data_IF_534573280191
#
_entry.id   IF_534573280191
#
_cell.length_a   1.000
_cell.length_b   1.000
_cell.length_c   1.000
_cell.angle_alpha   90.00
_cell.angle_beta   90.00
_cell.angle_gamma   90.00
#
_symmetry.space_group_name_H-M   'P 1'
#
loop_
_entity.id
_entity.type
_entity.pdbx_description
1 polymer ?
#
# COMPACT_ATOMS: atom_id res chain seq x y z
N UNK A 1 9.84 11.09 6.24
CA UNK A 1 10.76 9.53 6.65
C UNK A 1 11.72 9.44 6.52
N UNK A 2 12.05 8.24 8.18
CA UNK A 2 13.52 8.61 7.97
C UNK A 2 13.78 6.53 8.64
N UNK A 3 14.96 6.22 7.75
CA UNK A 3 15.22 4.70 8.16
C UNK A 3 16.77 4.80 8.86
N UNK A 4 16.84 4.47 10.12
CA UNK A 4 18.34 4.60 10.68
C UNK A 4 18.68 3.23 10.68
N UNK A 5 19.83 2.10 10.29
CA UNK A 5 20.22 1.37 10.15
C UNK A 5 21.10 0.63 11.31
N UNK A 6 20.94 -0.61 11.94
CA UNK A 6 21.49 -1.02 12.78
C UNK A 6 22.54 -0.86 13.35
N UNK A 7 23.50 -0.45 12.41
CA UNK A 7 24.95 0.12 12.56
C UNK A 7 25.11 1.92 13.29
N UNK A 8 24.07 2.47 13.32
CA UNK A 8 23.76 3.58 13.98
C UNK A 8 22.81 3.15 15.00
N UNK A 9 22.88 2.29 15.65
CA UNK A 9 21.70 2.08 17.05
C UNK A 9 22.21 1.09 17.84
N UNK A 10 22.21 1.88 19.68
CA UNK A 10 22.52 0.71 20.92
C UNK A 10 21.72 -0.67 20.30
N UNK A 11 20.86 -0.91 19.86
CA UNK A 11 20.32 -2.15 19.79
C UNK A 11 21.23 -3.07 18.05
N UNK A 12 22.17 -3.87 18.29
CA UNK A 12 22.68 -4.68 16.96
C UNK A 12 21.30 -5.39 16.50
N UNK A 13 20.76 -5.15 15.40
CA UNK A 13 20.18 -5.99 14.59
C UNK A 13 18.95 -5.54 14.78
N UNK A 14 19.03 -4.09 14.79
CA UNK A 14 17.34 -3.54 14.95
C UNK A 14 16.98 -2.63 13.66
N UNK A 15 15.84 -2.09 12.96
CA UNK A 15 15.93 -1.23 12.47
C UNK A 15 15.12 0.03 13.01
N UNK A 16 15.63 1.26 13.25
CA UNK A 16 14.48 2.43 13.28
C UNK A 16 13.90 2.61 12.10
N UNK A 17 12.60 3.40 12.67
CA UNK A 17 12.41 3.79 11.02
C UNK A 17 11.15 4.86 11.70
N UNK A 18 10.62 6.02 11.27
CA UNK A 18 10.19 6.97 11.85
C UNK A 18 9.10 7.61 10.21
N UNK A 19 7.96 7.88 10.43
CA UNK A 19 7.59 8.63 9.68
C UNK A 19 6.94 10.03 10.30
N UNK A 20 7.11 11.23 9.60
CA UNK A 20 6.23 12.39 9.86
C UNK A 20 5.12 13.18 9.19
N UNK A 21 4.18 13.00 9.58
CA UNK A 21 3.23 13.65 8.76
C UNK A 21 2.15 15.04 9.30
N UNK A 22 2.56 16.13 9.06
CA UNK A 22 2.35 17.48 9.74
C UNK A 22 0.95 17.66 9.79
N UNK A 23 0.54 17.37 8.19
CA UNK A 23 -1.02 18.11 7.93
C UNK A 23 -1.98 16.75 7.51
N UNK A 24 -2.37 15.80 8.27
CA UNK A 24 -2.57 14.82 7.68
C UNK A 24 -4.38 15.32 8.09
N UNK A 25 -4.72 15.57 7.20
CA UNK A 25 -6.42 15.95 7.34
C UNK A 25 -7.49 14.69 7.23
N UNK A 26 -7.79 14.27 8.14
CA UNK A 26 -8.72 12.65 8.34
C UNK A 26 -10.04 13.38 8.94
N UNK A 27 -10.82 12.06 8.77
CA UNK A 27 -12.02 12.45 9.52
C UNK A 27 -13.03 10.86 9.51
N UNK A 28 -13.58 11.15 10.84
CA UNK A 28 -14.53 9.47 10.85
C UNK A 28 -15.75 10.03 11.07
N UNK A 29 -16.42 11.31 10.45
CA UNK A 29 -17.79 11.68 10.70
C UNK A 29 -17.82 12.95 9.72
N UNK A 30 -18.63 12.99 8.46
CA UNK A 30 -18.98 13.66 7.40
C UNK A 30 -19.39 13.44 6.23
N UNK A 31 -19.74 13.65 5.22
CA UNK A 31 -21.20 13.63 4.27
C UNK A 31 -20.09 12.16 3.58
N UNK A 32 -19.13 12.46 3.02
CA UNK A 32 -18.01 11.25 2.57
C UNK A 32 -17.91 10.03 3.43
N UNK A 33 -18.14 10.22 4.77
CA UNK A 33 -17.93 9.15 5.15
C UNK A 33 -18.99 8.04 5.90
N UNK A 34 -20.58 9.00 5.37
CA UNK A 34 -21.68 7.91 5.42
C UNK A 34 -21.89 6.90 3.92
N UNK A 35 -21.12 7.46 3.15
CA UNK A 35 -21.50 6.58 1.73
C UNK A 35 -21.18 5.05 1.86
N UNK A 36 -21.66 3.81 1.19
CA UNK A 36 -21.29 2.91 1.56
C UNK A 36 -20.14 2.61 1.84
N UNK A 37 -19.83 2.47 0.94
CA UNK A 37 -18.20 1.67 0.95
C UNK A 37 -16.99 2.22 1.86
N UNK A 38 -17.30 3.45 2.24
CA UNK A 38 -16.39 4.42 3.00
C UNK A 38 -16.98 3.94 4.52
N UNK A 39 -18.02 3.84 4.65
CA UNK A 39 -18.80 3.42 6.07
C UNK A 39 -18.46 2.26 6.02
N UNK A 40 -18.84 1.14 5.12
CA UNK A 40 -18.26 -0.19 5.63
C UNK A 40 -16.30 -0.69 5.88
N UNK A 41 -15.74 -0.01 5.36
CA UNK A 41 -14.72 0.09 5.56
C UNK A 41 -14.23 1.03 6.59
N UNK A 42 -14.24 1.57 7.26
CA UNK A 42 -14.50 2.15 8.53
C UNK A 42 -14.93 1.47 9.55
N UNK A 43 -15.72 0.63 9.29
CA UNK A 43 -16.81 -0.37 10.31
C UNK A 43 -15.71 -1.85 10.49
N UNK A 44 -14.96 -1.89 9.25
CA UNK A 44 -14.26 -3.14 9.55
C UNK A 44 -12.92 -2.42 10.01
N UNK A 45 -12.51 -1.56 10.14
CA UNK A 45 -11.65 -0.70 10.73
C UNK A 45 -11.97 -0.57 12.69
N UNK A 46 -13.28 -0.61 12.54
CA UNK A 46 -13.60 -0.40 13.43
C UNK A 46 -14.10 1.02 14.24
N UNK A 47 -13.86 2.04 13.30
CA UNK A 47 -13.69 3.15 13.59
C UNK A 47 -14.55 4.16 12.99
N UNK A 48 -15.75 3.77 12.99
CA UNK A 48 -17.08 4.33 11.72
C UNK A 48 -17.41 5.12 13.70
N UNK A 49 -17.82 6.48 13.03
CA UNK A 49 -18.62 7.14 14.16
C UNK A 49 -17.31 8.68 14.43
N UNK A 50 -17.85 9.11 15.49
CA UNK A 50 -17.28 10.58 16.18
C UNK A 50 -16.42 9.49 17.27
N UNK A 51 -15.33 10.78 17.61
CA UNK A 51 -14.06 10.57 18.15
C UNK A 51 -13.03 9.75 18.13
N UNK A 52 -12.89 9.05 16.73
CA UNK A 52 -12.05 7.95 15.86
C UNK A 52 -11.16 8.73 15.04
N UNK A 53 -11.16 9.98 14.91
CA UNK A 53 -10.50 10.41 13.85
C UNK A 53 -8.77 10.53 14.39
N UNK A 54 -8.20 10.44 15.00
CA UNK A 54 -6.84 10.30 15.64
C UNK A 54 -6.44 8.95 15.02
N UNK A 55 -7.28 7.84 16.24
CA UNK A 55 -6.66 6.53 15.49
C UNK A 55 -6.63 6.18 14.27
N UNK A 56 -7.38 6.96 13.36
CA UNK A 56 -7.56 6.67 12.08
C UNK A 56 -6.22 7.72 11.36
N UNK A 57 -5.96 8.63 11.58
CA UNK A 57 -4.72 9.17 11.71
C UNK A 57 -3.62 8.33 12.10
N UNK A 58 -3.27 7.47 13.43
CA UNK A 58 -2.50 6.74 13.70
C UNK A 58 -2.39 5.37 12.40
N UNK A 59 -3.49 4.71 11.84
CA UNK A 59 -3.66 4.35 11.01
C UNK A 59 -3.11 4.39 9.47
N UNK A 60 -3.42 6.37 9.48
CA UNK A 60 -2.79 6.21 8.10
C UNK A 60 -1.61 6.33 8.25
N UNK A 61 -0.82 6.52 9.42
CA UNK A 61 0.45 6.84 9.34
C UNK A 61 1.51 5.64 9.43
N UNK A 62 1.10 4.56 10.40
CA UNK A 62 1.34 3.38 10.00
C UNK A 62 1.81 2.50 8.81
N UNK A 63 0.19 2.58 7.99
CA UNK A 63 0.22 2.46 6.99
C UNK A 63 1.06 2.76 5.77
N UNK A 64 1.62 4.50 5.79
CA UNK A 64 2.42 4.93 5.06
C UNK A 64 3.83 4.38 5.25
N UNK A 65 3.77 4.28 6.56
CA UNK A 65 5.31 3.46 7.03
C UNK A 65 5.28 2.07 6.82
N UNK A 66 4.73 1.24 6.82
CA UNK A 66 4.57 -0.17 6.58
C UNK A 66 4.43 -0.05 4.77
N UNK A 67 4.10 1.28 4.04
CA UNK A 67 4.41 0.78 2.65
C UNK A 67 5.87 1.05 1.95
N UNK A 68 6.53 2.32 2.91
CA UNK A 68 7.80 2.73 2.84
C UNK A 68 8.42 1.56 3.11
N UNK A 69 8.81 0.64 4.00
CA UNK A 69 9.71 -0.54 4.66
C UNK A 69 9.22 -1.57 3.75
N UNK A 70 8.31 -1.72 3.02
CA UNK A 70 8.20 -2.91 2.32
C UNK A 70 8.99 -2.86 0.42
N UNK A 71 8.67 -1.61 0.20
CA UNK A 71 8.81 -1.18 -0.79
C UNK A 71 10.92 -1.02 -0.78
N UNK A 72 11.46 -0.35 0.46
CA UNK A 72 12.86 -0.54 0.48
C UNK A 72 13.35 -1.75 0.88
N UNK A 73 12.46 -2.48 1.33
CA UNK A 73 12.71 -3.92 1.79
C UNK A 73 13.17 -4.95 0.13
N UNK A 74 11.95 -4.71 -0.51
CA UNK A 74 11.79 -4.96 -2.23
C UNK A 74 12.98 -4.79 -2.72
N UNK A 75 13.06 -3.43 -2.96
CA UNK A 75 14.54 -2.80 -3.35
C UNK A 75 15.76 -3.55 -2.81
N UNK A 76 16.00 -3.40 -1.73
CA UNK A 76 17.18 -4.32 -0.82
C UNK A 76 17.41 -5.17 -1.76
N UNK A 77 16.54 -6.49 -1.36
CA UNK A 77 16.33 -7.70 -1.96
C UNK A 77 16.24 -8.21 -3.24
N UNK A 78 16.62 -6.86 -4.16
CA UNK A 78 16.21 -7.21 -5.35
C UNK A 78 14.97 -8.07 -6.21
N UNK A 79 14.15 -8.16 -5.36
CA UNK A 79 12.76 -8.91 -5.68
C UNK A 79 11.62 -7.34 -6.74
N UNK A 80 11.90 -6.07 -6.40
CA UNK A 80 10.92 -5.43 -6.78
C UNK A 80 10.37 -5.33 -7.66
N UNK A 81 11.12 -5.81 -9.34
CA UNK A 81 10.67 -5.43 -10.25
C UNK A 81 10.09 -7.16 -10.30
N UNK A 82 10.32 -8.10 -10.18
CA UNK A 82 10.05 -9.69 -10.47
C UNK A 82 8.65 -9.44 -9.84
N UNK A 83 8.52 -8.90 -8.80
CA UNK A 83 7.07 -8.93 -7.78
C UNK A 83 6.33 -8.60 -8.78
N UNK A 84 6.44 -6.83 -9.14
CA UNK A 84 5.92 -6.04 -10.37
C UNK A 84 5.45 -6.89 -11.38
N UNK A 85 6.25 -7.69 -12.31
CA UNK A 85 5.69 -8.69 -13.32
C UNK A 85 4.90 -9.81 -13.01
N UNK A 86 5.12 -10.34 -12.14
CA UNK A 86 3.98 -11.07 -11.28
C UNK A 86 3.13 -11.18 -10.83
N UNK A 87 2.68 -9.75 -10.23
CA UNK A 87 1.68 -9.77 -9.39
C UNK A 87 0.63 -7.79 -10.27
N UNK A 88 1.57 -7.53 -11.28
CA UNK A 88 0.77 -6.45 -11.74
C UNK A 88 -0.43 -6.94 -12.61
N UNK A 89 -1.81 -6.21 -12.10
CA UNK A 89 -3.23 -6.40 -13.34
C UNK A 89 -2.64 -6.24 -15.00
N UNK A 90 -2.02 -6.55 -15.04
CA UNK A 90 -1.91 -6.85 -16.57
C UNK A 90 -0.43 -7.81 -17.73
N UNK A 91 -1.46 -8.90 -17.57
CA UNK A 91 -0.96 -9.92 -18.91
C UNK A 91 -2.21 -10.03 -19.70
N UNK A 92 -2.19 -8.77 -20.51
CA UNK A 92 -2.50 -9.05 -22.20
C UNK A 92 -2.34 -10.44 -22.48
N UNK A 93 -3.06 -11.30 -22.37
CA UNK A 93 -2.35 -12.59 -23.06
C UNK A 93 -2.55 -12.31 -24.69
N UNK A 94 -1.30 -12.20 -25.22
CA UNK A 94 -0.92 -12.10 -26.77
C UNK A 94 -1.98 -13.28 -27.20
N UNK A 95 -3.15 -13.24 -27.75
CA UNK A 95 -3.69 -13.86 -28.24
C UNK A 95 -3.20 -14.37 -29.76
N UNK A 96 -3.00 -15.58 -29.88
CA UNK A 96 -2.43 -16.37 -30.81
C UNK A 96 -2.71 -15.60 -31.81
N UNK A 97 -1.86 -15.90 -32.87
CA UNK A 97 -2.10 -15.44 -33.93
C UNK A 97 -3.48 -16.54 -34.95
N UNK A 98 -4.26 -15.52 -35.84
CA UNK A 98 -5.39 -16.11 -36.31
C UNK A 98 -4.38 -17.39 -37.43
N UNK A 99 -5.35 -18.12 -37.49
CA UNK A 99 -5.05 -19.62 -38.59
C UNK A 99 -5.06 -18.76 -40.10
N UNK A 100 -4.01 -18.61 -41.35
CA UNK A 100 -4.05 -18.59 -42.54
C UNK A 100 -4.97 -18.79 -43.11
N UNK A 101 -6.43 -18.54 -43.25
CA UNK A 101 -7.48 -18.80 -44.15
C UNK A 101 -7.40 -18.78 -45.62
N UNK A 102 -6.05 -18.69 -46.24
CA UNK A 102 -5.74 -18.22 -47.60
C UNK A 102 -5.42 -19.73 -48.51
N UNK A 103 -5.58 -20.82 -48.09
CA UNK A 103 -5.65 -21.66 -48.59
C UNK A 103 -6.78 -22.49 -48.79
N UNK A 104 -7.57 -22.29 -49.56
CA UNK A 104 -8.93 -22.96 -50.17
C UNK A 104 -9.06 -22.47 -51.57
N UNK A 105 -8.58 -23.54 -52.21
CA UNK A 105 -8.68 -24.08 -53.65
C UNK A 105 -9.57 -23.17 -54.80
#
# INVERSE_FOLDING_TARGET
FEVVPSGELDTPDSLYASVTLPNLVVGTVGGGTGLPTQRACLDILGLAGPGNACALAEVCAALSLAGELSIIGALAAGDFASAHQRLARSRVKETAPEPDHDHAE
#
